data_IF_841366237621
#
_entry.id   IF_841366237621
#
_cell.length_a   1.000
_cell.length_b   1.000
_cell.length_c   1.000
_cell.angle_alpha   90.00
_cell.angle_beta   90.00
_cell.angle_gamma   90.00
#
_symmetry.space_group_name_H-M   'P 1'
#
loop_
_entity.id
_entity.type
_entity.pdbx_description
1 polymer ?
#
# COMPACT_ATOMS: atom_id res chain seq x y z
N UNK A 1 -3.98 21.60 40.23
CA UNK A 1 -4.67 21.98 39.06
C UNK A 1 -4.29 20.75 38.50
N UNK A 2 -5.10 19.86 38.21
CA UNK A 2 -4.80 18.27 37.89
C UNK A 2 -5.73 18.51 36.82
N UNK A 3 -4.83 18.83 35.69
CA UNK A 3 -5.07 18.65 34.37
C UNK A 3 -5.90 17.24 33.51
N UNK A 4 -6.94 17.48 33.31
CA UNK A 4 -7.67 16.06 32.07
C UNK A 4 -6.22 15.34 31.46
N UNK A 5 -5.83 14.43 32.06
CA UNK A 5 -5.13 13.33 30.77
C UNK A 5 -5.30 13.81 29.60
N UNK A 6 -4.70 14.15 29.07
CA UNK A 6 -4.27 14.41 26.88
C UNK A 6 -4.26 13.02 26.66
N UNK A 7 -5.59 12.31 26.15
CA UNK A 7 -5.40 10.96 25.26
C UNK A 7 -4.63 11.65 23.56
N UNK A 8 -4.09 10.57 23.30
CA UNK A 8 -3.86 10.72 21.66
C UNK A 8 -4.54 9.11 21.01
N UNK A 9 -5.56 9.29 20.40
CA UNK A 9 -6.39 8.46 19.74
C UNK A 9 -5.91 8.48 17.94
N UNK A 10 -5.44 7.10 17.41
CA UNK A 10 -5.39 6.85 16.18
C UNK A 10 -6.27 5.79 15.76
N UNK A 11 -6.59 5.74 14.43
CA UNK A 11 -6.83 4.65 13.40
C UNK A 11 -6.25 4.15 12.03
N UNK A 12 -5.88 3.10 12.61
CA UNK A 12 -5.32 2.12 11.34
C UNK A 12 -6.38 2.36 9.78
N UNK A 13 -5.30 2.43 9.13
CA UNK A 13 -6.35 1.41 7.42
C UNK A 13 -6.90 0.45 7.76
N UNK A 14 -6.58 -0.36 8.37
CA UNK A 14 -6.81 -1.41 8.54
C UNK A 14 -8.21 -1.48 9.22
N UNK A 15 -7.87 -1.13 10.26
CA UNK A 15 -9.62 -0.73 11.22
C UNK A 15 -10.50 -0.61 10.58
N UNK A 16 -10.29 0.51 9.16
CA UNK A 16 -11.33 1.15 8.41
C UNK A 16 -11.92 -0.22 6.98
N UNK A 17 -10.79 -0.29 6.67
CA UNK A 17 -11.17 -1.46 5.61
C UNK A 17 -12.12 -2.63 6.18
N UNK A 18 -11.41 -3.25 7.61
CA UNK A 18 -12.59 -3.98 8.17
C UNK A 18 -13.74 -3.73 8.46
N UNK A 19 -13.81 -2.27 9.09
CA UNK A 19 -15.24 -1.60 9.57
C UNK A 19 -16.27 -1.33 7.81
N UNK A 20 -15.93 -1.14 6.97
CA UNK A 20 -16.69 -1.21 5.51
C UNK A 20 -17.08 -2.90 5.24
N UNK A 21 -16.56 -3.59 5.74
CA UNK A 21 -16.79 -5.25 5.57
C UNK A 21 -17.89 -5.71 6.69
N UNK A 22 -18.18 -4.63 7.75
CA UNK A 22 -19.13 -4.58 8.64
C UNK A 22 -20.67 -3.92 8.62
N UNK A 23 -21.55 -5.05 8.21
CA UNK A 23 -22.91 -5.00 8.00
C UNK A 23 -23.65 -3.51 8.50
N UNK A 24 -24.48 -2.72 7.73
CA UNK A 24 -24.70 -1.13 8.46
C UNK A 24 -25.08 -1.16 9.42
N UNK A 25 -26.48 -1.83 10.02
CA UNK A 25 -26.75 -1.93 11.44
C UNK A 25 -25.66 -2.21 12.90
N UNK A 26 -24.80 -2.43 12.28
CA UNK A 26 -23.48 -2.59 13.36
C UNK A 26 -22.54 -1.55 13.35
N UNK A 27 -22.56 -0.94 11.46
CA UNK A 27 -21.80 0.11 11.08
C UNK A 27 -21.77 1.32 12.46
N UNK A 28 -23.08 1.38 12.87
CA UNK A 28 -23.46 2.55 14.19
C UNK A 28 -22.83 2.80 14.97
N UNK A 29 -23.23 1.28 15.70
CA UNK A 29 -22.47 1.16 17.10
C UNK A 29 -21.27 1.65 17.04
N UNK A 30 -20.15 0.92 15.69
CA UNK A 30 -18.95 1.58 15.99
C UNK A 30 -18.63 2.71 15.69
N UNK A 31 -19.17 3.71 14.81
CA UNK A 31 -19.11 4.85 15.06
C UNK A 31 -19.51 5.66 16.32
N UNK A 32 -20.62 5.18 17.36
CA UNK A 32 -20.63 5.71 18.57
C UNK A 32 -20.11 5.14 19.49
N UNK A 33 -18.97 3.99 19.18
CA UNK A 33 -17.82 3.76 19.96
C UNK A 33 -16.59 4.35 19.94
N UNK A 34 -16.05 4.95 18.08
CA UNK A 34 -15.36 5.79 17.79
C UNK A 34 -15.36 7.27 18.55
N UNK A 35 -16.48 7.86 18.35
CA UNK A 35 -16.84 9.34 19.07
C UNK A 35 -16.71 8.94 20.68
N UNK A 36 -16.74 7.97 21.64
CA UNK A 36 -16.86 8.23 22.65
C UNK A 36 -15.17 7.94 23.25
N UNK A 37 -14.67 6.69 22.23
CA UNK A 37 -13.58 6.58 22.54
C UNK A 37 -12.56 7.47 22.73
N UNK A 38 -12.57 8.22 21.63
CA UNK A 38 -11.43 9.31 21.21
C UNK A 38 -11.92 10.27 22.14
N UNK A 39 -13.04 10.72 22.67
CA UNK A 39 -13.15 11.58 23.92
C UNK A 39 -12.93 11.17 25.23
N UNK A 40 -12.96 9.73 25.53
CA UNK A 40 -12.02 9.32 26.74
C UNK A 40 -12.14 8.08 26.66
N UNK A 41 -10.57 6.95 26.39
CA UNK A 41 -10.90 5.68 26.24
C UNK A 41 -10.86 4.64 27.75
N UNK A 42 -10.58 5.63 28.39
CA UNK A 42 -11.04 4.97 30.00
C UNK A 42 -12.41 4.95 30.34
N UNK A 43 -13.03 5.65 29.88
CA UNK A 43 -14.19 5.62 30.04
C UNK A 43 -15.16 4.04 30.87
N UNK A 44 -15.87 3.81 32.18
CA UNK A 44 -15.52 2.65 32.28
C UNK A 44 -16.70 1.76 31.73
N UNK A 45 -17.44 2.18 30.48
CA UNK A 45 -18.21 1.24 29.68
C UNK A 45 -17.01 1.03 28.50
N UNK A 46 -16.42 1.40 28.28
CA UNK A 46 -15.49 0.86 27.02
C UNK A 46 -15.04 -0.14 26.87
N UNK A 47 -14.36 -0.78 28.86
CA UNK A 47 -14.02 -2.06 29.29
C UNK A 47 -12.78 -2.83 28.71
N UNK A 48 -11.61 -2.49 28.22
CA UNK A 48 -10.45 -2.53 27.70
C UNK A 48 -9.88 -4.03 28.38
N UNK A 49 -10.22 -5.19 27.66
CA UNK A 49 -9.56 -6.11 27.90
C UNK A 49 -8.73 -6.73 27.33
N UNK A 50 -7.29 -7.19 28.01
CA UNK A 50 -5.82 -7.49 27.38
C UNK A 50 -6.64 -8.86 27.18
N UNK A 51 -5.90 -9.24 25.77
CA UNK A 51 -6.28 -10.31 24.31
C UNK A 51 -4.99 -10.92 25.07
N UNK A 52 -4.98 -12.09 26.25
CA UNK A 52 -3.72 -12.87 26.66
C UNK A 52 -3.34 -13.97 25.81
N UNK A 53 -3.85 -14.30 24.06
CA UNK A 53 -3.01 -15.50 23.71
C UNK A 53 -2.30 -14.32 22.68
N UNK A 54 -2.44 -12.84 22.68
CA UNK A 54 -1.72 -11.77 21.57
C UNK A 54 -0.06 -12.28 22.11
N UNK A 55 0.67 -12.31 20.92
CA UNK A 55 2.05 -12.01 20.64
C UNK A 55 2.42 -10.83 21.41
N UNK A 56 1.50 -9.44 21.41
CA UNK A 56 1.75 -8.33 21.37
C UNK A 56 0.90 -8.43 23.09
N UNK A 57 1.87 -8.15 23.75
CA UNK A 57 1.01 -7.78 25.60
C UNK A 57 0.54 -6.49 25.52
N UNK A 58 0.20 -5.42 24.43
CA UNK A 58 -0.63 -4.45 24.79
C UNK A 58 -1.44 -4.88 23.70
N UNK A 59 -1.62 -5.79 23.27
CA UNK A 59 -3.55 -5.44 22.71
C UNK A 59 -4.18 -6.06 23.83
N UNK A 60 -5.47 -5.44 23.11
CA UNK A 60 -7.02 -5.70 24.00
C UNK A 60 -8.22 -5.13 23.37
N UNK A 61 -9.16 -5.89 23.50
CA UNK A 61 -10.31 -5.95 23.09
C UNK A 61 -11.36 -4.99 23.92
N UNK A 62 -12.09 -4.43 22.75
CA UNK A 62 -13.36 -3.57 23.19
C UNK A 62 -14.10 -4.48 22.83
N UNK A 63 -15.52 -4.23 23.63
CA UNK A 63 -16.97 -4.67 23.39
C UNK A 63 -17.49 -3.55 22.52
N UNK A 64 -17.85 -3.47 20.98
CA UNK A 64 -19.01 -2.97 20.30
C UNK A 64 -19.88 -3.60 20.43
N UNK A 65 -20.49 -4.82 20.48
CA UNK A 65 -21.97 -5.19 20.63
C UNK A 65 -21.46 -6.87 21.20
N UNK A 66 -22.73 -7.41 21.05
CA UNK A 66 -22.44 -9.07 21.50
C UNK A 66 -22.02 -10.10 20.52
N UNK A 67 -21.54 -9.70 19.34
CA UNK A 67 -21.10 -10.64 18.05
C UNK A 67 -19.57 -9.72 17.85
N UNK A 68 -19.89 -8.05 18.06
CA UNK A 68 -18.73 -7.58 17.61
C UNK A 68 -17.57 -7.28 18.41
N UNK A 69 -16.33 -7.10 18.07
CA UNK A 69 -15.49 -6.57 18.98
C UNK A 69 -14.21 -5.54 17.85
N UNK A 70 -13.89 -5.13 19.26
CA UNK A 70 -12.71 -3.69 18.16
C UNK A 70 -11.30 -4.60 19.15
N UNK A 71 -10.25 -4.24 18.23
CA UNK A 71 -8.63 -4.46 18.59
C UNK A 71 -8.34 -3.02 18.75
N UNK A 72 -7.46 -3.17 20.18
CA UNK A 72 -6.83 -1.66 20.50
C UNK A 72 -5.47 -2.03 21.17
N UNK A 73 -4.85 -1.02 19.99
CA UNK A 73 -3.37 -1.28 20.87
C UNK A 73 -3.05 -0.03 22.11
N UNK A 74 -2.47 -0.59 22.84
CA UNK A 74 -2.27 0.75 24.36
C UNK A 74 -0.81 0.56 24.71
N UNK A 75 0.24 1.18 24.28
CA UNK A 75 1.27 1.04 25.04
C UNK A 75 1.53 1.12 26.50
N UNK A 76 1.67 0.39 26.85
CA UNK A 76 2.63 0.49 28.77
C UNK A 76 3.09 1.78 28.64
N UNK A 77 2.43 2.85 29.50
CA UNK A 77 2.79 3.63 30.01
C UNK A 77 2.94 5.20 29.40
N UNK A 78 2.02 5.38 27.98
CA UNK A 78 1.83 6.33 27.34
C UNK A 78 0.38 6.35 27.22
N UNK A 79 -0.31 7.58 27.54
CA UNK A 79 -1.68 7.67 26.70
C UNK A 79 -2.45 7.84 25.26
N UNK A 80 -1.75 6.69 24.69
CA UNK A 80 -2.02 6.41 23.03
C UNK A 80 -2.77 5.40 23.25
N UNK A 81 -3.22 5.82 22.32
CA UNK A 81 -4.32 4.24 21.96
C UNK A 81 -4.59 3.94 20.35
N UNK A 82 -4.41 2.85 20.08
CA UNK A 82 -4.31 2.54 18.23
C UNK A 82 -5.73 2.01 18.38
N UNK A 83 -6.62 2.08 17.32
CA UNK A 83 -7.95 1.30 17.08
C UNK A 83 -7.25 0.25 15.53
N UNK A 84 -7.02 -0.81 15.89
CA UNK A 84 -6.41 -1.73 14.53
C UNK A 84 -7.11 -2.36 13.97
N UNK A 85 -8.22 -2.74 14.15
CA UNK A 85 -9.35 -3.72 13.68
C UNK A 85 -10.16 -3.62 14.31
N UNK A 86 -11.45 -4.09 13.42
CA UNK A 86 -13.05 -4.56 14.22
C UNK A 86 -13.98 -5.75 13.10
N UNK A 87 -13.74 -6.63 13.98
CA UNK A 87 -14.81 -7.95 13.70
C UNK A 87 -15.52 -8.43 14.91
N UNK A 88 -16.06 -9.92 13.94
CA UNK A 88 -16.76 -10.78 14.81
C UNK A 88 -15.63 -11.41 16.10
N UNK A 89 -15.98 -11.84 16.87
CA UNK A 89 -15.57 -11.99 18.31
C UNK A 89 -14.15 -12.69 17.68
N UNK A 90 -14.61 -14.20 17.18
CA UNK A 90 -13.45 -15.01 16.70
C UNK A 90 -12.34 -14.29 15.75
N UNK A 91 -13.22 -13.84 14.74
CA UNK A 91 -12.05 -13.01 14.14
C UNK A 91 -11.19 -11.92 14.34
N UNK A 92 -11.78 -10.84 14.85
CA UNK A 92 -11.27 -10.06 15.75
C UNK A 92 -10.07 -10.64 16.60
N UNK A 93 -9.90 -11.68 17.21
CA UNK A 93 -9.06 -12.66 18.36
C UNK A 93 -8.06 -12.83 17.53
N UNK A 94 -8.48 -13.89 16.17
CA UNK A 94 -7.70 -14.21 15.62
C UNK A 94 -6.60 -13.47 15.12
N UNK A 95 -7.21 -12.34 13.99
CA UNK A 95 -6.43 -11.03 13.93
C UNK A 95 -5.13 -10.72 15.18
N UNK A 96 -5.67 -10.24 16.02
CA UNK A 96 -5.09 -9.80 17.14
C UNK A 96 -3.80 -10.53 17.38
N UNK A 97 -3.94 -11.99 17.58
CA UNK A 97 -3.06 -12.87 18.37
C UNK A 97 -1.83 -12.97 17.25
N UNK A 98 -2.02 -12.89 16.31
CA UNK A 98 -0.96 -13.05 15.24
C UNK A 98 -0.57 -11.84 14.43
N UNK A 99 -0.77 -10.82 15.27
CA UNK A 99 -0.18 -9.46 14.90
C UNK A 99 0.40 -8.78 15.86
N UNK A 100 1.49 -8.20 16.10
CA UNK A 100 2.22 -7.00 16.53
C UNK A 100 2.42 -5.22 16.27
N UNK A 101 2.13 -4.35 17.07
CA UNK A 101 2.17 -3.08 16.77
C UNK A 101 3.23 -2.98 17.51
N UNK A 102 4.19 -2.04 16.53
CA UNK A 102 5.82 -1.91 17.21
C UNK A 102 6.13 -0.21 16.49
N UNK A 103 6.85 0.32 17.24
CA UNK A 103 7.84 1.70 16.76
C UNK A 103 9.01 1.49 16.22
N UNK A 104 8.92 1.30 15.24
CA UNK A 104 10.29 0.88 13.81
C UNK A 104 11.59 1.70 14.81
N UNK A 105 12.29 1.18 15.35
CA UNK A 105 13.56 2.12 15.96
C UNK A 105 14.94 2.94 15.15
N UNK A 106 14.53 2.84 13.06
CA UNK A 106 15.37 3.20 12.45
C UNK A 106 14.40 4.38 11.93
N UNK A 107 12.86 3.87 11.44
CA UNK A 107 12.38 4.55 10.61
C UNK A 107 11.86 5.84 11.70
N UNK A 108 11.35 5.64 12.83
CA UNK A 108 10.37 5.96 13.75
C UNK A 108 8.92 6.04 13.87
N UNK A 109 8.37 5.03 12.41
CA UNK A 109 6.91 4.59 12.12
C UNK A 109 6.30 3.63 13.01
N UNK A 110 5.25 3.88 13.09
CA UNK A 110 4.59 3.11 13.99
C UNK A 110 3.99 1.79 12.87
N UNK A 111 4.41 0.75 12.98
CA UNK A 111 4.55 -0.32 12.43
C UNK A 111 3.50 -1.73 12.93
N UNK A 112 2.27 -2.35 12.05
CA UNK A 112 1.34 -3.44 12.13
C UNK A 112 1.68 -4.66 11.02
N UNK A 113 2.46 -5.62 12.10
CA UNK A 113 2.68 -7.01 11.16
C UNK A 113 2.55 -8.37 11.32
N UNK A 114 2.15 -9.28 10.89
CA UNK A 114 2.08 -10.75 11.08
C UNK A 114 3.33 -11.05 11.99
N UNK A 115 3.66 -11.78 13.02
CA UNK A 115 4.24 -12.26 14.07
C UNK A 115 4.07 -13.97 13.80
N UNK A 116 4.67 -14.80 12.99
CA UNK A 116 4.61 -16.10 12.93
C UNK A 116 5.96 -16.49 14.46
N UNK A 117 5.04 -17.29 15.07
CA UNK A 117 5.58 -18.61 15.99
C UNK A 117 7.22 -19.63 14.87
N UNK A 118 7.81 -18.75 15.79
CA UNK A 118 9.28 -19.73 15.09
C UNK A 118 9.16 -21.33 15.26
N UNK A 119 8.98 -22.00 14.75
CA UNK A 119 9.16 -23.13 14.61
C UNK A 119 10.70 -23.60 14.80
N UNK A 120 11.10 -24.10 16.01
CA UNK A 120 12.45 -24.24 16.09
C UNK A 120 13.04 -25.10 14.65
N UNK A 121 13.80 -24.72 14.31
CA UNK A 121 14.38 -25.94 13.44
C UNK A 121 14.78 -27.20 13.84
N UNK A 122 13.86 -28.09 13.21
CA UNK A 122 13.94 -29.58 12.86
C UNK A 122 15.78 -30.08 13.10
N UNK A 123 15.83 -30.53 13.87
CA UNK A 123 17.01 -30.92 14.30
C UNK A 123 17.63 -31.88 12.62
N UNK A 124 19.20 -31.59 12.29
CA UNK A 124 18.77 -31.97 10.96
C UNK A 124 19.07 -33.61 11.29
N UNK A 125 18.12 -34.45 10.51
CA UNK A 125 18.56 -36.18 10.77
C UNK A 125 19.71 -36.79 10.56
N UNK A 126 20.16 -37.03 11.41
CA UNK A 126 21.37 -37.64 11.79
C UNK A 126 21.23 -38.74 10.37
N UNK A 127 22.51 -38.85 9.78
CA UNK A 127 23.49 -40.01 8.89
C UNK A 127 22.30 -41.20 8.25
N UNK A 128 22.64 -40.66 6.69
CA UNK A 128 23.18 -41.53 5.86
C UNK A 128 23.86 -41.37 4.91
N UNK A 129 24.88 -42.55 4.88
CA UNK A 129 25.77 -42.66 3.53
C UNK A 129 26.44 -41.66 3.13
N UNK A 130 28.15 -42.42 2.31
CA UNK A 130 28.88 -41.21 1.85
C UNK A 130 28.27 -41.59 0.19
N UNK A 131 28.10 -40.36 -0.82
CA UNK A 131 27.45 -40.04 -2.24
C UNK A 131 28.22 -41.14 -3.55
N UNK A 132 27.85 -41.69 -3.71
CA UNK A 132 28.12 -42.30 -5.51
C UNK A 132 26.93 -40.78 -6.52
N UNK A 133 27.74 -40.74 -7.61
CA UNK A 133 27.56 -39.83 -8.87
C UNK A 133 26.97 -38.77 -8.30
N UNK A 134 27.72 -38.08 -9.15
CA UNK A 134 27.69 -37.36 -10.18
C UNK A 134 26.64 -36.01 -10.70
N UNK A 135 26.38 -35.31 -10.07
CA UNK A 135 25.75 -33.80 -9.82
C UNK A 135 26.78 -33.01 -9.99
N UNK A 136 26.75 -31.79 -10.55
CA UNK A 136 27.56 -30.75 -10.42
C UNK A 136 26.72 -29.62 -9.48
N UNK A 137 27.19 -29.07 -8.89
CA UNK A 137 26.69 -27.75 -8.51
C UNK A 137 25.70 -26.98 -9.37
N UNK A 138 24.87 -27.26 -9.29
CA UNK A 138 23.82 -25.80 -9.89
C UNK A 138 24.03 -24.95 -9.00
N UNK A 139 24.48 -23.70 -9.76
CA UNK A 139 24.91 -22.63 -8.85
C UNK A 139 24.33 -22.43 -7.72
N UNK A 140 24.54 -22.57 -6.26
CA UNK A 140 23.69 -21.76 -5.52
C UNK A 140 23.44 -20.15 -5.65
N UNK A 141 21.92 -20.39 -5.85
CA UNK A 141 21.59 -18.54 -6.55
C UNK A 141 21.58 -18.02 -5.17
N UNK A 142 22.42 -16.87 -5.25
CA UNK A 142 22.59 -16.26 -3.44
C UNK A 142 21.48 -15.66 -3.52
N UNK A 143 20.89 -16.02 -2.08
CA UNK A 143 18.91 -15.54 -2.02
C UNK A 143 19.27 -13.88 -2.62
N UNK A 144 18.34 -13.51 -2.67
CA UNK A 144 17.79 -12.06 -2.95
C UNK A 144 18.51 -11.22 -2.59
N UNK A 145 18.19 -11.45 -1.32
CA UNK A 145 18.46 -10.16 0.01
C UNK A 145 19.69 -10.74 0.64
N UNK A 146 20.56 -11.79 0.60
CA UNK A 146 21.19 -12.66 1.20
C UNK A 146 22.84 -11.55 1.60
N UNK A 147 22.88 -10.48 0.27
CA UNK A 147 24.17 -9.69 0.42
C UNK A 147 23.57 -8.37 1.37
N UNK A 148 22.38 -7.93 1.82
CA UNK A 148 22.21 -6.72 2.21
C UNK A 148 22.63 -7.22 4.01
N UNK A 149 23.05 -6.57 4.54
CA UNK A 149 23.56 -6.61 6.13
C UNK A 149 21.96 -6.48 6.78
N UNK A 150 22.32 -6.73 8.13
CA UNK A 150 20.80 -6.76 8.93
C UNK A 150 20.50 -5.25 9.36
N UNK A 151 21.46 -4.10 9.59
CA UNK A 151 21.86 -3.30 10.11
C UNK A 151 20.75 -2.26 8.81
N UNK A 152 21.13 -2.67 7.60
CA UNK A 152 20.85 -1.89 6.04
C UNK A 152 18.73 -2.49 5.88
N UNK A 153 19.00 -3.89 6.31
CA UNK A 153 17.30 -4.12 5.85
C UNK A 153 16.27 -2.92 7.01
N UNK A 154 17.24 -3.41 8.68
CA UNK A 154 16.57 -2.50 9.54
C UNK A 154 16.15 -0.68 9.22
N UNK A 155 17.07 -0.58 8.81
CA UNK A 155 16.84 0.82 7.92
C UNK A 155 15.85 1.32 7.02
N UNK A 156 15.30 0.29 6.55
CA UNK A 156 14.31 0.04 5.55
C UNK A 156 13.15 -0.32 5.97
N UNK A 157 13.06 -0.27 7.22
CA UNK A 157 11.82 -0.33 8.10
C UNK A 157 11.49 -1.89 8.46
N UNK A 158 12.69 -2.82 7.76
CA UNK A 158 12.45 -4.19 7.89
C UNK A 158 12.36 -4.61 9.69
N UNK A 159 11.20 -5.32 10.41
CA UNK A 159 11.04 -5.46 11.67
C UNK A 159 12.26 -6.76 12.00
N UNK A 160 12.83 -6.36 13.24
CA UNK A 160 13.49 -7.78 13.69
C UNK A 160 13.78 -9.24 13.57
N UNK A 161 12.81 -9.40 14.17
CA UNK A 161 12.04 -10.56 13.69
C UNK A 161 11.77 -11.24 12.45
N UNK A 162 11.71 -10.20 11.48
CA UNK A 162 11.75 -10.91 10.14
C UNK A 162 12.90 -10.79 9.38
N UNK A 163 14.32 -10.57 9.96
CA UNK A 163 15.56 -10.19 9.15
C UNK A 163 15.85 -10.93 8.48
N UNK A 164 16.20 -12.60 9.42
CA UNK A 164 16.82 -13.81 8.83
C UNK A 164 15.31 -14.13 8.13
N UNK A 165 14.24 -14.42 7.93
CA UNK A 165 12.93 -14.68 6.88
C UNK A 165 13.46 -13.58 5.66
N UNK A 166 13.46 -12.24 5.58
CA UNK A 166 13.87 -11.74 4.73
C UNK A 166 14.98 -12.21 3.99
N UNK A 167 16.36 -11.76 4.63
CA UNK A 167 17.78 -12.55 4.23
C UNK A 167 17.30 -14.20 3.46
N UNK A 168 16.41 -14.97 3.81
CA UNK A 168 16.18 -16.39 3.01
C UNK A 168 15.76 -16.56 1.77
N UNK A 169 15.03 -15.33 1.42
CA UNK A 169 14.11 -15.26 0.24
C UNK A 169 15.03 -15.55 -0.87
N UNK A 170 14.72 -16.43 -1.89
CA UNK A 170 15.34 -16.38 -2.81
C UNK A 170 14.88 -15.94 -4.31
N UNK A 171 13.81 -15.21 -4.65
CA UNK A 171 13.10 -14.55 -4.96
C UNK A 171 11.80 -13.14 -4.54
N UNK A 172 11.93 -12.74 -5.51
CA UNK A 172 10.52 -11.63 -5.46
C UNK A 172 9.32 -12.41 -5.05
N UNK A 173 8.65 -13.38 -6.07
CA UNK A 173 7.42 -13.47 -5.91
C UNK A 173 7.32 -14.46 -4.31
N UNK A 174 8.62 -15.16 -3.63
CA UNK A 174 8.26 -15.62 -2.44
C UNK A 174 7.77 -14.32 -1.75
N UNK A 175 8.40 -12.99 -1.78
CA UNK A 175 8.32 -11.79 -0.64
C UNK A 175 6.70 -11.24 -1.07
N UNK A 176 6.50 -11.31 -2.04
CA UNK A 176 4.77 -11.42 -2.71
C UNK A 176 4.10 -12.08 -1.85
N UNK A 177 4.04 -13.78 -1.98
CA UNK A 177 3.29 -14.56 -1.02
C UNK A 177 3.01 -14.12 0.20
N UNK A 178 3.86 -13.49 0.95
CA UNK A 178 3.54 -13.45 2.45
C UNK A 178 3.74 -11.95 2.80
N UNK A 179 2.76 -11.15 1.87
CA UNK A 179 3.34 -9.61 1.73
C UNK A 179 2.60 -9.27 3.47
N UNK A 180 1.96 -9.99 4.21
CA UNK A 180 1.36 -9.72 5.23
C UNK A 180 2.16 -9.72 6.33
N UNK A 181 3.26 -10.23 5.89
CA UNK A 181 4.27 -10.54 7.02
C UNK A 181 5.46 -9.16 7.70
N UNK A 182 5.47 -8.40 6.72
CA UNK A 182 6.05 -7.38 6.66
C UNK A 182 5.55 -6.02 6.64
N UNK A 183 5.14 -4.92 7.47
CA UNK A 183 4.71 -3.03 7.11
C UNK A 183 4.91 -2.86 5.76
N UNK A 184 4.28 -2.27 4.82
CA UNK A 184 4.08 -1.93 3.91
C UNK A 184 5.57 -0.92 3.50
N UNK A 185 5.46 -0.24 3.95
CA UNK A 185 6.79 0.19 4.08
C UNK A 185 7.80 -0.45 3.88
N UNK A 186 8.62 -1.50 4.43
CA UNK A 186 9.52 -2.79 4.34
C UNK A 186 9.05 -3.11 2.98
N UNK A 187 7.81 -4.08 2.64
CA UNK A 187 7.61 -4.49 1.57
C UNK A 187 7.92 -3.45 0.68
N UNK A 188 7.79 -2.71 0.60
CA UNK A 188 7.84 -1.73 -0.93
C UNK A 188 9.30 -1.48 -0.57
N UNK A 189 10.11 -0.90 -0.05
CA UNK A 189 11.83 -0.74 0.28
C UNK A 189 12.18 -2.22 -0.74
N UNK A 190 12.12 -4.00 -0.04
CA UNK A 190 12.48 -4.77 -0.71
C UNK A 190 12.22 -5.20 -2.42
N UNK A 191 10.94 -4.59 -2.49
CA UNK A 191 10.74 -4.24 -3.86
C UNK A 191 11.46 -3.54 -4.97
N UNK A 192 12.00 -2.24 -4.29
CA UNK A 192 12.97 -1.65 -4.82
C UNK A 192 14.04 -2.07 -5.34
N UNK A 193 14.76 -2.94 -3.91
CA UNK A 193 16.28 -3.62 -3.95
C UNK A 193 15.83 -4.61 -5.28
N UNK A 194 14.74 -5.36 -5.18
CA UNK A 194 14.84 -6.40 -6.10
C UNK A 194 14.65 -5.92 -7.57
N UNK A 195 14.07 -5.04 -8.11
CA UNK A 195 13.79 -3.76 -9.43
C UNK A 195 15.29 -3.45 -9.37
N UNK A 196 16.49 -3.51 -8.84
CA UNK A 196 17.86 -2.93 -8.82
C UNK A 196 18.15 -1.62 -8.56
N UNK A 197 17.44 -1.09 -6.91
CA UNK A 197 17.50 0.14 -6.66
C UNK A 197 19.07 -0.20 -5.85
N UNK A 198 19.57 0.84 -5.68
CA UNK A 198 20.67 0.83 -5.02
C UNK A 198 19.53 1.23 -3.15
N UNK A 199 20.61 0.60 -2.21
CA UNK A 199 19.95 0.95 -0.88
C UNK A 199 20.54 2.57 -0.39
N UNK A 200 21.16 2.99 -0.85
CA UNK A 200 20.84 4.35 -0.70
C UNK A 200 19.63 4.94 -1.23
N UNK A 201 19.38 4.51 -2.35
CA UNK A 201 18.69 4.96 -3.57
C UNK A 201 17.10 5.21 -2.49
N UNK A 202 17.14 3.31 -2.34
CA UNK A 202 15.43 3.20 -1.67
C UNK A 202 15.43 3.93 -0.20
N UNK A 203 16.12 4.59 0.39
CA UNK A 203 16.69 4.63 2.09
C UNK A 203 15.98 6.35 1.86
N UNK A 204 16.65 6.82 0.61
CA UNK A 204 16.35 8.33 0.42
C UNK A 204 15.19 8.45 0.04
N UNK A 205 14.43 7.98 -1.16
CA UNK A 205 12.87 8.24 -1.64
C UNK A 205 11.87 7.18 -0.61
N UNK A 206 12.15 6.33 0.44
CA UNK A 206 11.18 6.18 0.59
C UNK A 206 10.81 7.05 1.66
N UNK A 207 12.22 6.93 2.57
CA UNK A 207 12.36 7.07 4.03
C UNK A 207 12.48 8.83 4.69
N UNK A 208 13.28 9.65 3.55
CA UNK A 208 13.81 10.94 3.35
C UNK A 208 14.45 10.71 4.50
N UNK A 209 15.72 12.18 4.16
CA UNK A 209 16.87 12.47 5.04
C UNK A 209 16.50 12.55 6.40
N UNK A 210 15.23 12.76 6.83
CA UNK A 210 14.68 12.78 8.39
C UNK A 210 14.34 12.58 9.10
N UNK A 211 14.02 11.06 8.80
CA UNK A 211 13.62 10.03 9.53
C UNK A 211 14.45 9.22 10.20
N UNK A 212 15.95 9.34 10.66
CA UNK A 212 16.56 8.37 11.26
C UNK A 212 16.64 9.27 12.65
N UNK A 213 15.31 8.88 13.27
CA UNK A 213 15.68 9.64 14.62
C UNK A 213 16.80 8.76 15.33
N UNK A 214 17.34 9.23 16.74
CA UNK A 214 17.91 8.58 17.42
C UNK A 214 17.70 7.01 18.07
N UNK A 215 17.68 5.76 17.36
CA UNK A 215 17.66 4.53 17.78
C UNK A 215 16.86 4.14 18.87
N UNK A 216 17.14 5.23 20.22
CA UNK A 216 16.58 5.17 21.56
C UNK A 216 15.14 5.50 21.61
N UNK A 217 14.64 7.06 20.98
CA UNK A 217 13.16 7.07 20.77
C UNK A 217 12.05 5.99 20.63
N UNK A 218 11.91 5.28 20.72
CA UNK A 218 10.69 4.80 20.47
C UNK A 218 9.24 4.77 21.39
N UNK A 219 8.87 5.90 21.67
CA UNK A 219 7.47 7.02 22.02
C UNK A 219 6.47 6.47 20.83
N UNK A 220 5.61 5.82 20.94
CA UNK A 220 4.06 5.83 20.92
C UNK A 220 3.50 7.35 20.22
N UNK A 221 3.97 7.66 21.31
CA UNK A 221 3.50 9.58 20.85
C UNK A 221 3.96 10.16 20.26
N UNK A 222 5.37 10.00 20.21
CA UNK A 222 6.13 10.58 19.08
C UNK A 222 5.71 10.14 17.66
N UNK A 223 5.94 8.70 17.56
CA UNK A 223 5.79 8.08 16.29
C UNK A 223 4.36 8.66 15.41
N UNK A 224 3.42 8.77 16.19
CA UNK A 224 1.98 9.08 15.65
C UNK A 224 2.33 10.41 14.57
N UNK A 225 3.52 11.69 15.22
CA UNK A 225 3.87 12.53 14.23
C UNK A 225 4.40 12.19 13.06
N UNK A 226 5.37 10.99 12.97
CA UNK A 226 6.19 10.49 11.75
C UNK A 226 5.30 10.32 10.43
N UNK A 227 6.01 10.72 9.52
CA UNK A 227 5.74 10.55 7.84
C UNK A 227 5.09 9.37 8.09
N UNK A 228 5.88 8.33 7.93
CA UNK A 228 5.47 6.69 7.64
C UNK A 228 4.50 6.27 8.39
N UNK A 229 4.40 7.05 9.50
CA UNK A 229 2.97 6.21 10.42
C UNK A 229 1.64 6.96 9.98
N UNK A 230 1.83 8.40 9.56
CA UNK A 230 0.64 9.40 8.88
C UNK A 230 0.16 8.42 7.48
N UNK A 231 0.96 7.30 6.77
CA UNK A 231 0.50 7.10 5.54
C UNK A 231 -0.55 5.67 6.42
N UNK A 232 -0.47 4.94 7.50
CA UNK A 232 -1.20 3.82 7.65
C UNK A 232 -2.06 4.13 8.63
N UNK A 233 -2.01 5.22 9.47
CA UNK A 233 -2.97 6.05 10.65
C UNK A 233 -3.27 7.22 10.31
N UNK A 234 -4.57 7.38 10.85
CA UNK A 234 -5.32 9.01 10.64
C UNK A 234 -5.81 9.34 12.34
N UNK A 235 -4.60 10.29 12.89
CA UNK A 235 -5.34 11.20 14.08
C UNK A 235 -6.76 11.58 14.31
N UNK A 236 -7.06 11.10 15.30
CA UNK A 236 -8.51 11.34 16.23
C UNK A 236 -8.58 12.65 17.13
N UNK A 237 -7.81 13.92 16.08
CA UNK A 237 -8.34 14.78 17.13
C UNK A 237 -9.62 15.69 16.55
N UNK A 238 -9.99 17.10 17.50
CA UNK A 238 -10.80 18.13 17.40
C UNK A 238 -10.84 18.46 15.74
N UNK A 239 -9.31 18.81 15.37
CA UNK A 239 -9.13 19.24 13.86
C UNK A 239 -9.52 18.44 12.65
N UNK A 240 -9.59 17.07 12.86
CA UNK A 240 -9.77 16.32 12.10
C UNK A 240 -11.31 15.24 12.38
N UNK A 241 -12.36 16.58 12.56
CA UNK A 241 -13.82 15.86 13.02
C UNK A 241 -14.37 15.56 11.80
N UNK A 242 -14.58 16.45 10.85
CA UNK A 242 -15.22 16.67 9.64
C UNK A 242 -14.79 15.65 8.61
N UNK A 243 -13.40 15.37 8.94
CA UNK A 243 -12.78 14.33 7.82
C UNK A 243 -13.11 12.51 8.28
N UNK A 244 -13.03 12.94 9.71
CA UNK A 244 -13.78 11.47 10.02
C UNK A 244 -14.82 11.37 9.22
N UNK A 245 -15.89 12.34 10.05
CA UNK A 245 -17.36 11.71 9.84
C UNK A 245 -17.10 11.93 8.58
N UNK A 246 -16.59 12.30 7.17
CA UNK A 246 -17.11 12.45 6.20
C UNK A 246 -16.58 10.95 5.13
N UNK A 247 -15.37 10.52 6.42
CA UNK A 247 -14.54 9.11 6.27
C UNK A 247 -15.65 8.29 6.55
N UNK A 248 -15.98 8.41 7.78
CA UNK A 248 -17.64 7.02 8.27
C UNK A 248 -18.35 7.12 7.76
N UNK A 249 -19.21 7.62 7.10
CA UNK A 249 -20.60 8.04 6.24
C UNK A 249 -20.08 7.52 4.75
N UNK A 250 -19.18 7.46 4.44
CA UNK A 250 -18.72 7.70 3.11
C UNK A 250 -18.65 6.31 2.34
N UNK A 251 -19.28 5.66 1.48
CA UNK A 251 -18.64 4.25 0.58
C UNK A 251 -17.37 4.44 0.58
N UNK A 252 -16.47 2.98 0.68
CA UNK A 252 -15.02 3.16 0.64
C UNK A 252 -14.52 3.29 -0.48
N UNK A 253 -15.56 3.33 -1.44
CA UNK A 253 -15.01 3.96 -2.55
C UNK A 253 -14.05 5.74 -2.13
N UNK A 254 -14.20 6.23 -1.49
CA UNK A 254 -14.22 7.59 -0.69
C UNK A 254 -12.39 6.98 -0.53
N UNK A 255 -11.86 5.94 0.04
CA UNK A 255 -10.71 5.27 0.26
C UNK A 255 -9.76 5.25 -0.71
N UNK A 256 -10.35 5.08 -1.77
CA UNK A 256 -9.86 4.54 -3.35
C UNK A 256 -9.25 6.23 -3.47
N UNK A 257 -10.01 7.12 -2.90
CA UNK A 257 -9.50 8.46 -3.65
C UNK A 257 -8.42 9.04 -2.66
N UNK A 258 -8.28 8.74 -1.34
CA UNK A 258 -7.57 9.41 -0.17
C UNK A 258 -6.17 9.94 -0.34
N UNK A 259 -5.97 10.70 -0.73
CA UNK A 259 -4.60 11.20 -0.83
C UNK A 259 -4.13 11.52 0.66
N UNK A 260 -2.56 10.75 0.80
CA UNK A 260 -2.12 10.62 2.43
C UNK A 260 -1.03 12.38 2.02
N UNK A 261 -0.52 12.58 2.94
CA UNK A 261 -0.55 14.12 3.61
C UNK A 261 1.43 14.42 2.79
N UNK A 262 2.19 12.95 2.83
CA UNK A 262 3.76 12.73 2.10
C UNK A 262 2.79 12.52 0.54
N UNK A 263 2.09 12.22 -0.16
CA UNK A 263 2.09 12.25 -1.08
C UNK A 263 1.26 13.88 -2.07
N UNK A 264 0.86 14.20 -1.00
CA UNK A 264 0.33 15.88 -1.34
C UNK A 264 1.46 16.91 -2.08
N UNK A 265 2.78 16.78 -1.37
CA UNK A 265 3.92 17.67 -1.54
C UNK A 265 4.36 17.16 -3.47
N UNK A 266 4.32 15.52 -3.62
CA UNK A 266 4.35 15.33 -4.77
C UNK A 266 3.21 15.78 -5.98
N UNK A 267 2.11 15.86 -5.57
CA UNK A 267 0.45 16.25 -6.28
C UNK A 267 0.61 17.73 -6.53
N UNK A 268 0.85 18.54 -5.26
CA UNK A 268 0.86 19.85 -5.41
C UNK A 268 2.15 20.97 -6.16
N UNK A 269 3.26 20.23 -6.34
CA UNK A 269 4.82 20.73 -6.91
C UNK A 269 4.63 21.16 -8.31
N UNK A 270 4.97 22.55 -8.27
CA UNK A 270 5.12 22.80 -10.04
C UNK A 270 6.22 21.93 -10.30
N UNK A 271 6.24 21.32 -11.49
CA UNK A 271 6.99 20.59 -12.07
C UNK A 271 7.71 21.54 -13.54
N UNK A 272 8.97 21.01 -13.89
CA UNK A 272 9.50 22.23 -15.07
C UNK A 272 9.93 20.69 -16.08
N UNK A 273 8.82 20.15 -16.54
CA UNK A 273 8.98 18.87 -17.33
C UNK A 273 8.40 17.75 -17.01
N UNK A 274 8.35 15.88 -17.80
CA UNK A 274 8.37 15.12 -17.36
C UNK A 274 8.60 14.93 -16.07
N UNK A 275 7.86 14.15 -15.29
CA UNK A 275 8.09 13.50 -14.50
C UNK A 275 7.57 12.28 -14.56
N UNK A 276 8.45 10.95 -13.88
CA UNK A 276 8.07 9.89 -13.41
C UNK A 276 7.64 9.41 -11.68
N UNK A 277 6.91 8.86 -11.80
CA UNK A 277 6.73 8.56 -10.52
C UNK A 277 6.73 6.76 -10.31
N UNK A 278 7.33 6.44 -8.86
CA UNK A 278 7.18 4.91 -9.05
C UNK A 278 6.96 4.62 -7.77
N UNK A 279 6.71 3.47 -7.61
CA UNK A 279 5.91 3.21 -6.02
C UNK A 279 5.54 1.84 -6.45
N UNK A 280 5.50 0.68 -5.14
CA UNK A 280 5.51 -0.72 -5.10
C UNK A 280 3.50 -1.11 -5.67
N UNK A 281 3.39 -2.18 -5.36
CA UNK A 281 1.76 -2.40 -5.63
C UNK A 281 1.14 -2.00 -4.92
N UNK A 282 0.07 -1.11 -4.62
CA UNK A 282 -1.13 -0.76 -3.05
C UNK A 282 -0.83 0.42 -2.74
N UNK A 283 0.37 1.13 -3.64
CA UNK A 283 0.88 2.70 -2.72
C UNK A 283 0.41 3.63 -3.27
N UNK A 284 -0.98 3.47 -3.68
CA UNK A 284 -1.75 4.89 -3.71
C UNK A 284 -1.31 5.74 -5.29
N UNK A 285 -0.15 5.25 -6.50
CA UNK A 285 0.36 5.51 -7.14
C UNK A 285 -1.40 6.27 -8.20
N UNK A 286 -2.42 5.25 -8.29
CA UNK A 286 -3.57 5.83 -9.14
C UNK A 286 -4.15 7.18 -8.21
N UNK A 287 -4.29 7.20 -7.03
CA UNK A 287 -4.60 8.09 -6.62
C UNK A 287 -3.76 9.55 -6.80
N UNK A 288 -2.66 9.35 -6.01
CA UNK A 288 -1.70 10.27 -6.39
C UNK A 288 -2.26 11.10 -8.39
N UNK A 289 -2.06 10.03 -9.05
CA UNK A 289 -2.47 10.71 -10.39
C UNK A 289 -3.89 11.35 -10.36
N UNK A 290 -4.94 10.62 -10.33
CA UNK A 290 -6.43 11.34 -9.79
C UNK A 290 -6.15 12.86 -9.13
N UNK A 291 -5.27 13.10 -7.68
CA UNK A 291 -5.85 14.41 -7.15
C UNK A 291 -4.21 15.18 -7.88
N UNK A 292 -3.18 15.14 -8.55
CA UNK A 292 -2.60 15.45 -9.54
C UNK A 292 -3.46 16.23 -10.66
N UNK A 293 -4.42 15.59 -11.49
CA UNK A 293 -4.81 15.78 -12.48
C UNK A 293 -5.88 16.74 -12.17
N UNK A 294 -6.83 16.48 -10.70
CA UNK A 294 -7.48 17.60 -10.20
C UNK A 294 -6.84 19.18 -9.62
N UNK A 295 -5.75 18.56 -9.75
CA UNK A 295 -4.75 19.95 -8.65
C UNK A 295 -4.22 20.76 -10.07
N UNK A 296 -3.86 20.09 -10.92
CA UNK A 296 -3.31 21.12 -12.45
C UNK A 296 -4.46 21.58 -12.64
N UNK A 297 -6.14 20.76 -12.87
CA UNK A 297 -6.66 21.40 -13.84
C UNK A 297 -7.31 23.12 -13.00
N UNK A 298 -7.39 22.62 -11.42
CA UNK A 298 -7.78 23.60 -10.96
C UNK A 298 -7.20 24.95 -10.32
N UNK A 299 -5.63 24.51 -10.45
CA UNK A 299 -4.89 25.53 -9.86
C UNK A 299 -3.48 25.71 -10.70
N UNK A 300 -3.03 24.89 -11.34
CA UNK A 300 -1.60 24.86 -12.26
C UNK A 300 -2.13 25.47 -13.60
N UNK A 301 -3.18 25.11 -14.23
CA UNK A 301 -3.49 25.25 -15.36
C UNK A 301 -5.10 25.79 -15.07
N UNK A 302 -5.58 26.82 -14.83
CA UNK A 302 -6.54 27.76 -14.22
C UNK A 302 -7.91 28.50 -15.35
N UNK A 303 -7.20 28.47 -16.61
CA UNK A 303 -7.90 28.57 -17.79
C UNK A 303 -9.40 28.28 -18.51
N UNK A 304 -9.68 28.44 -18.72
CA UNK A 304 -11.35 27.07 -19.03
C UNK A 304 -11.27 26.66 -20.32
N UNK A 305 -10.45 27.37 -20.87
CA UNK A 305 -9.84 26.41 -22.37
C UNK A 305 -8.83 25.36 -22.09
N UNK A 306 -7.82 25.18 -21.07
CA UNK A 306 -6.91 24.10 -20.50
C UNK A 306 -7.70 23.11 -20.33
N UNK A 307 -7.12 21.92 -20.70
CA UNK A 307 -7.58 20.98 -20.65
C UNK A 307 -6.14 19.63 -20.14
N UNK A 308 -6.64 18.53 -19.42
CA UNK A 308 -5.97 17.51 -18.53
C UNK A 308 -6.72 16.23 -19.16
N UNK A 309 -4.99 15.15 -19.78
CA UNK A 309 -5.88 13.74 -20.00
C UNK A 309 -5.06 13.28 -18.98
N UNK A 310 -5.75 12.08 -18.83
CA UNK A 310 -5.46 11.17 -17.78
C UNK A 310 -5.83 9.65 -18.86
N UNK A 311 -4.77 9.36 -18.65
CA UNK A 311 -4.72 7.98 -19.63
C UNK A 311 -3.94 6.63 -19.17
N UNK A 312 -4.72 5.16 -19.44
CA UNK A 312 -4.16 4.35 -18.74
C UNK A 312 -4.50 3.38 -19.67
N UNK A 313 -4.01 1.79 -19.41
CA UNK A 313 -3.94 0.93 -20.06
C UNK A 313 -5.52 0.44 -19.99
N UNK A 314 -6.26 -0.38 -19.10
CA UNK A 314 -7.20 -0.64 -19.15
C UNK A 314 -8.74 -0.03 -19.46
N UNK A 315 -9.48 -0.88 -19.88
CA UNK A 315 -11.23 0.10 -19.93
C UNK A 315 -11.59 0.44 -18.52
N UNK A 316 -11.42 -0.86 -18.10
CA UNK A 316 -11.84 -0.66 -16.52
C UNK A 316 -11.59 0.41 -15.44
N UNK A 317 -10.20 0.41 -16.03
CA UNK A 317 -9.30 1.43 -14.78
C UNK A 317 -9.66 2.66 -15.56
N UNK A 318 -9.87 2.93 -16.71
CA UNK A 318 -10.15 4.28 -17.09
C UNK A 318 -11.67 4.87 -16.64
N UNK A 319 -12.36 3.53 -16.49
CA UNK A 319 -13.74 3.97 -15.90
C UNK A 319 -13.87 4.42 -14.26
N UNK A 320 -12.88 3.16 -13.25
CA UNK A 320 -12.89 3.76 -12.27
C UNK A 320 -12.08 4.60 -11.63
N UNK A 321 -11.32 5.08 -12.47
CA UNK A 321 -10.23 6.30 -12.40
C UNK A 321 -11.90 7.96 -12.47
N UNK A 322 -12.27 7.73 -13.71
CA UNK A 322 -13.21 8.47 -13.82
C UNK A 322 -14.42 8.52 -13.20
N UNK A 323 -14.70 7.52 -12.84
CA UNK A 323 -15.66 7.95 -11.49
C UNK A 323 -15.02 8.27 -9.65
N UNK A 324 -13.98 7.77 -9.91
CA UNK A 324 -13.27 8.47 -8.56
C UNK A 324 -12.87 9.67 -8.65
N UNK A 325 -12.69 10.21 -10.24
CA UNK A 325 -12.67 11.80 -9.96
C UNK A 325 -13.97 12.30 -9.79
N UNK A 326 -15.00 12.22 -10.68
CA UNK A 326 -16.46 12.73 -10.50
C UNK A 326 -16.81 12.92 -8.66
N UNK A 327 -16.25 11.93 -8.05
CA UNK A 327 -15.84 11.97 -6.42
C UNK A 327 -15.10 13.65 -5.56
N UNK A 328 -13.79 13.78 -6.46
CA UNK A 328 -13.29 14.59 -5.63
C UNK A 328 -13.36 15.57 -6.43
N UNK A 329 -13.81 15.65 -7.51
CA UNK A 329 -13.92 17.41 -8.84
C UNK A 329 -15.53 17.41 -8.61
N UNK A 330 -15.64 18.81 -8.65
CA UNK A 330 -16.54 19.82 -9.40
C UNK A 330 -17.30 19.50 -10.96
N UNK A 331 -18.14 19.85 -11.04
CA UNK A 331 -18.58 19.93 -12.19
C UNK A 331 -17.98 20.85 -13.33
N UNK A 332 -17.39 21.57 -13.05
CA UNK A 332 -16.33 22.33 -13.41
C UNK A 332 -15.18 21.57 -14.38
N UNK A 333 -14.46 21.39 -13.06
CA UNK A 333 -13.10 21.05 -12.73
C UNK A 333 -12.70 19.77 -13.93
N UNK A 334 -14.17 19.03 -13.42
CA UNK A 334 -14.21 17.52 -13.91
C UNK A 334 -14.44 17.58 -15.79
N UNK A 335 -15.25 18.68 -16.11
CA UNK A 335 -15.21 18.90 -17.58
C UNK A 335 -13.80 19.50 -18.40
N UNK A 336 -13.23 19.56 -17.69
CA UNK A 336 -11.44 19.90 -17.97
C UNK A 336 -10.68 18.61 -17.99
N UNK A 337 -11.45 17.59 -17.50
CA UNK A 337 -10.24 16.67 -17.46
C UNK A 337 -10.66 15.30 -18.11
N UNK A 338 -10.03 14.77 -19.32
CA UNK A 338 -10.26 14.30 -20.03
C UNK A 338 -9.85 13.01 -19.60
N UNK A 339 -10.87 11.74 -19.44
CA UNK A 339 -10.00 10.07 -18.72
C UNK A 339 -10.39 9.12 -19.77
N UNK A 340 -9.65 8.33 -20.12
CA UNK A 340 -9.68 7.65 -21.24
C UNK A 340 -8.25 6.78 -21.43
N UNK A 341 -8.63 5.19 -21.72
CA UNK A 341 -7.75 4.43 -22.06
C UNK A 341 -6.93 4.61 -23.84
N UNK A 342 -5.50 4.37 -23.38
CA UNK A 342 -4.71 4.85 -24.62
C UNK A 342 -5.34 4.23 -26.44
N UNK A 343 -5.47 3.32 -26.21
CA UNK A 343 -6.20 3.11 -27.52
C UNK A 343 -7.33 3.68 -28.35
N UNK A 344 -8.46 3.90 -27.13
CA UNK A 344 -9.52 4.44 -27.70
C UNK A 344 -9.24 6.23 -27.84
N UNK A 345 -8.00 6.64 -27.26
CA UNK A 345 -7.66 7.73 -27.83
C UNK A 345 -6.99 7.95 -28.88
N UNK A 346 -6.34 6.95 -29.11
CA UNK A 346 -5.43 7.28 -30.69
C UNK A 346 -7.01 6.84 -31.75
N UNK A 347 -7.30 5.86 -31.09
CA UNK A 347 -8.87 5.87 -32.02
C UNK A 347 -9.72 6.73 -32.71
N UNK A 348 -9.68 7.20 -31.46
CA UNK A 348 -10.49 8.66 -31.46
C UNK A 348 -9.76 9.97 -32.54
N UNK A 349 -8.74 10.03 -32.17
CA UNK A 349 -8.13 11.08 -33.01
C UNK A 349 -7.57 11.04 -34.17
N UNK A 350 -7.39 9.29 -34.71
CA UNK A 350 -7.34 8.88 -36.17
C UNK A 350 -8.59 9.75 -36.70
N UNK A 351 -9.62 9.03 -36.25
CA UNK A 351 -10.76 9.72 -36.89
C UNK A 351 -11.48 10.63 -37.27
N UNK A 352 -11.03 11.62 -36.15
CA UNK A 352 -10.69 13.46 -35.40
C UNK A 352 -10.03 13.76 -37.04
N UNK A 353 -8.87 13.33 -37.58
CA UNK A 353 -8.42 13.74 -38.55
C UNK A 353 -8.79 12.72 -40.25
N UNK A 354 -10.05 12.32 -39.89
CA UNK A 354 -10.84 11.74 -41.36
C UNK A 354 -9.81 10.25 -42.03
N UNK A 355 -8.97 9.94 -40.64
CA UNK A 355 -7.89 7.98 -41.38
C UNK A 355 -9.37 6.98 -40.69
N UNK A 356 -10.11 6.78 -41.92
CA UNK A 356 -10.76 5.25 -41.89
C UNK A 356 -9.83 4.27 -41.63
N UNK A 357 -10.06 3.47 -40.75
CA UNK A 357 -9.26 2.04 -39.94
C UNK A 357 -10.12 1.29 -39.38
N UNK A 358 -9.78 -0.05 -39.94
CA UNK A 358 -9.84 -1.37 -39.20
C UNK A 358 -8.62 -1.80 -38.63
N UNK A 359 -9.07 -2.18 -37.50
CA UNK A 359 -8.39 -2.65 -36.00
C UNK A 359 -8.53 -4.30 -36.36
N UNK A 360 -7.74 -4.73 -36.48
CA UNK A 360 -7.59 -5.75 -37.22
C UNK A 360 -6.92 -7.25 -35.90
N UNK A 361 -7.60 -8.44 -35.87
CA UNK A 361 -6.93 -9.10 -34.60
C UNK A 361 -7.23 -10.92 -35.38
N UNK A 362 -6.75 -11.30 -34.01
CA UNK A 362 -6.55 -12.43 -34.08
C UNK A 362 -6.26 -13.24 -36.17
N UNK A 363 -7.60 -13.76 -36.47
CA UNK A 363 -7.21 -14.09 -38.01
C UNK A 363 -6.83 -13.47 -38.65
N UNK A 364 -7.44 -12.54 -38.87
CA UNK A 364 -7.03 -11.27 -39.88
C UNK A 364 -5.52 -10.33 -39.66
N UNK A 365 -5.66 -10.78 -38.73
CA UNK A 365 -3.81 -9.95 -37.87
C UNK A 365 -2.98 -11.22 -38.82
N UNK A 366 -3.15 -12.32 -38.75
CA UNK A 366 -2.44 -13.84 -39.55
C UNK A 366 -2.28 -13.27 -40.82
N UNK A 367 -3.35 -13.07 -41.31
CA UNK A 367 -3.52 -13.21 -43.05
C UNK A 367 -2.63 -11.58 -43.14
N UNK A 368 -2.37 -10.71 -42.55
CA UNK A 368 -1.67 -9.63 -42.81
C UNK A 368 -0.32 -9.81 -42.96
N UNK A 369 0.09 -10.79 -41.60
CA UNK A 369 1.34 -11.33 -41.56
C UNK A 369 1.54 -12.40 -42.64
N UNK A 370 0.82 -13.19 -43.10
CA UNK A 370 1.27 -14.41 -44.55
C UNK A 370 1.57 -13.31 -45.59
N UNK A 371 0.23 -11.95 -45.63
CA UNK A 371 1.04 -11.33 -46.84
C UNK A 371 2.12 -10.38 -46.71
N UNK A 372 2.73 -9.79 -45.38
CA UNK A 372 3.96 -9.29 -45.19
C UNK A 372 4.72 -10.23 -45.71
N UNK A 373 4.72 -11.38 -45.26
CA UNK A 373 6.15 -12.42 -45.38
C UNK A 373 5.79 -12.29 -46.85
N UNK A 374 5.04 -13.03 -47.36
CA UNK A 374 4.71 -13.16 -48.96
C UNK A 374 5.51 -12.10 -49.92
N UNK A 375 5.17 -10.93 -49.40
CA UNK A 375 5.80 -9.51 -50.20
C UNK A 375 6.95 -8.97 -49.91
N UNK A 376 7.92 -9.95 -48.65
CA UNK A 376 8.88 -9.15 -48.26
C UNK A 376 10.23 -9.41 -49.45
N UNK A 377 9.97 -11.04 -50.08
CA UNK A 377 10.79 -11.36 -51.48
C UNK A 377 11.99 -11.16 -51.14
N UNK A 378 13.05 -11.68 -49.97
CA UNK A 378 14.16 -11.60 -49.80
C UNK A 378 13.99 -12.64 -48.42
N UNK A 379 15.39 -14.12 -48.48
CA UNK A 379 15.05 -14.43 -47.39
C UNK A 379 15.72 -13.96 -46.10
N UNK A 380 14.59 -14.60 -45.60
CA UNK A 380 14.92 -13.51 -44.07
C UNK A 380 15.53 -13.31 -43.06
N UNK A 381 16.54 -13.09 -42.76
CA UNK A 381 17.75 -13.62 -41.98
C UNK A 381 17.34 -14.19 -40.62
N UNK A 382 16.16 -14.21 -39.75
CA UNK A 382 15.57 -14.83 -38.99
C UNK A 382 14.58 -15.77 -39.37
N UNK A 383 13.89 -16.55 -38.70
CA UNK A 383 12.65 -17.56 -38.47
C UNK A 383 11.33 -16.78 -38.71
N UNK A 384 10.77 -16.73 -39.18
CA UNK A 384 8.81 -15.98 -39.27
C UNK A 384 8.60 -16.29 -37.58
N UNK A 385 8.30 -16.77 -36.95
CA UNK A 385 8.66 -17.13 -35.76
C UNK A 385 8.68 -16.26 -34.72
N UNK A 386 10.59 -15.64 -34.73
CA UNK A 386 11.03 -14.73 -34.32
C UNK A 386 11.08 -13.31 -34.39
N UNK A 387 10.04 -12.88 -35.54
CA UNK A 387 9.61 -11.84 -36.09
C UNK A 387 7.98 -11.44 -35.51
N UNK A 388 7.38 -12.78 -35.08
CA UNK A 388 5.99 -12.71 -34.40
C UNK A 388 6.15 -12.38 -33.21
N UNK A 389 7.32 -13.34 -32.12
CA UNK A 389 7.67 -12.82 -31.07
C UNK A 389 8.33 -11.28 -31.03
N UNK A 390 8.85 -11.17 -31.71
CA UNK A 390 9.72 -9.50 -31.07
C UNK A 390 8.66 -8.62 -31.40
N UNK A 391 7.12 -9.03 -32.02
CA UNK A 391 6.28 -8.06 -32.08
C UNK A 391 4.76 -7.68 -31.41
N UNK A 392 5.10 -9.08 -30.48
CA UNK A 392 4.31 -9.51 -29.79
C UNK A 392 5.09 -8.57 -28.30
#
# INVERSE_FOLDING_TARGET
MNGTPSFKVAMSIDFLTAYDRIPKNVRRRVTDFINKFRANPELPGINLEPIQQAMDRNMYSVRIDQDYRGVVHRPAGENVYLLLWVDKHDDAYGWATRKRCAVNAFTGSLQIYNVEETSLPVEPPEKAGPPESGFRPEEISAALFSSISREQLLRMGVPDESVDWVRGLSNIEELEADHDRLPQESFEALQFIAAGMSIDEVIRELFEDEGIGPADDTSFGRALGNPGTLQQFMILDAENEKELQDMLNAPLEKWRVFLHRSQRKLVERNFNGPVRVLGGAGTGKTVVAMHRARWLAKTAFPDAMDRILVTTFTVNLAEDIRNNLRDICDAETMRRIEVVHIDKWVKDFLNSRGYDFDVLYGKELEECWERAIALSRTDLPFDVNFYLEEWE
#
